data_IF_158674885892
#
_entry.id   IF_158674885892
#
_cell.length_a   1.000
_cell.length_b   1.000
_cell.length_c   1.000
_cell.angle_alpha   90.00
_cell.angle_beta   90.00
_cell.angle_gamma   90.00
#
_symmetry.space_group_name_H-M   'P 1'
#
loop_
_entity.id
_entity.type
_entity.pdbx_description
1 polymer ?
#
# COMPACT_ATOMS: atom_id res chain seq x y z
N UNK A 1 8.65 5.34 13.28
CA UNK A 1 8.16 4.91 12.14
C UNK A 1 7.04 5.53 11.30
N UNK A 2 7.41 6.02 9.86
CA UNK A 2 6.56 7.36 9.03
C UNK A 2 6.59 6.60 7.86
N UNK A 3 5.22 6.26 7.85
CA UNK A 3 5.18 5.96 5.84
C UNK A 3 4.59 6.72 5.11
N UNK A 4 5.27 7.59 4.47
CA UNK A 4 4.39 8.75 4.00
C UNK A 4 4.11 8.19 2.52
N UNK A 5 2.62 8.81 2.14
CA UNK A 5 1.99 8.46 0.82
C UNK A 5 2.67 8.99 -0.44
N UNK A 6 2.74 8.50 -1.44
CA UNK A 6 3.35 8.78 -2.69
C UNK A 6 1.89 8.97 -4.16
N UNK A 7 0.57 8.22 -3.54
CA UNK A 7 -0.55 7.83 -4.52
C UNK A 7 -1.10 9.28 -4.91
N UNK A 8 -1.20 10.11 -4.07
CA UNK A 8 -1.56 11.71 -4.96
C UNK A 8 -0.68 12.06 -5.93
N UNK A 9 -1.32 12.60 -7.10
CA UNK A 9 -0.44 12.95 -8.60
C UNK A 9 -0.93 11.92 -9.29
N UNK A 10 -1.89 10.47 -9.08
CA UNK A 10 -2.15 9.79 -10.26
C UNK A 10 -3.38 9.47 -10.74
N UNK A 11 -4.28 10.83 -10.31
CA UNK A 11 -5.44 10.61 -11.16
C UNK A 11 -5.47 10.84 -12.30
N UNK A 12 -6.08 10.55 -13.69
CA UNK A 12 -6.64 10.91 -14.64
C UNK A 12 -8.24 10.95 -14.76
N UNK A 13 -8.64 11.99 -15.53
CA UNK A 13 -10.25 11.87 -15.77
C UNK A 13 -9.97 12.36 -17.50
N UNK A 14 -10.33 11.75 -18.28
CA UNK A 14 -10.01 12.70 -19.71
C UNK A 14 -11.10 13.65 -20.15
N UNK A 15 -10.88 14.55 -20.83
CA UNK A 15 -11.54 15.49 -20.61
C UNK A 15 -13.00 15.10 -22.13
N UNK A 16 -14.01 15.72 -21.67
CA UNK A 16 -15.23 15.01 -23.08
C UNK A 16 -14.67 15.72 -24.45
N UNK A 17 -14.28 16.20 -24.42
CA UNK A 17 -13.95 17.44 -25.65
C UNK A 17 -13.01 16.63 -26.13
N UNK A 18 -11.56 15.67 -25.31
CA UNK A 18 -10.25 15.28 -26.07
C UNK A 18 -10.02 14.20 -25.22
N UNK A 19 -10.53 13.08 -25.42
CA UNK A 19 -9.65 11.96 -24.29
C UNK A 19 -8.53 11.59 -24.43
N UNK A 20 -7.69 12.78 -24.87
CA UNK A 20 -5.77 12.53 -24.99
C UNK A 20 -5.49 13.30 -23.74
N UNK A 21 -6.76 14.44 -23.42
CA UNK A 21 -6.23 15.01 -22.40
C UNK A 21 -6.91 14.80 -21.06
N UNK A 22 -5.97 15.38 -20.07
CA UNK A 22 -7.24 15.23 -19.39
C UNK A 22 -7.70 16.61 -18.76
N UNK A 23 -8.95 16.31 -18.03
CA UNK A 23 -10.20 17.50 -17.60
C UNK A 23 -9.29 18.15 -16.27
N UNK A 24 -9.86 19.19 -15.98
CA UNK A 24 -9.52 20.35 -14.71
C UNK A 24 -9.26 19.09 -13.56
N UNK A 25 -10.16 17.75 -13.72
CA UNK A 25 -10.78 17.20 -12.80
C UNK A 25 -9.62 16.31 -12.34
N UNK A 26 -8.57 16.08 -13.27
CA UNK A 26 -7.55 15.63 -13.58
C UNK A 26 -6.34 16.08 -12.47
N UNK A 27 -5.51 15.17 -11.63
CA UNK A 27 -4.49 15.70 -10.62
C UNK A 27 -2.93 14.74 -11.33
N UNK A 28 -3.02 14.25 -11.99
CA UNK A 28 -1.88 13.96 -12.84
C UNK A 28 -0.75 14.74 -12.64
N UNK A 29 0.78 14.19 -12.09
CA UNK A 29 1.75 15.21 -11.29
C UNK A 29 2.84 14.23 -12.19
N UNK A 30 4.22 15.02 -12.26
CA UNK A 30 5.61 14.07 -12.54
C UNK A 30 5.72 13.21 -11.48
N UNK A 31 7.03 12.20 -12.04
CA UNK A 31 7.44 11.35 -10.72
C UNK A 31 8.14 11.68 -9.57
N UNK A 32 8.67 13.00 -10.71
CA UNK A 32 9.79 14.26 -9.65
C UNK A 32 8.61 15.08 -8.38
N UNK A 33 7.40 15.36 -8.92
CA UNK A 33 6.85 16.13 -8.06
C UNK A 33 5.99 15.27 -7.20
N UNK A 34 5.50 14.01 -7.31
CA UNK A 34 5.15 13.23 -6.63
C UNK A 34 6.09 12.19 -5.22
N UNK A 35 7.20 12.34 -5.66
CA UNK A 35 8.52 12.31 -4.47
C UNK A 35 8.79 13.43 -3.72
N UNK A 36 8.52 14.76 -4.34
CA UNK A 36 8.89 15.81 -3.65
C UNK A 36 9.21 15.74 -2.44
N UNK A 37 8.14 15.41 -1.67
CA UNK A 37 8.22 15.43 -0.14
C UNK A 37 8.85 14.58 0.38
N UNK A 38 9.04 13.52 -0.21
CA UNK A 38 9.94 12.06 0.17
C UNK A 38 11.27 12.70 0.26
N UNK A 39 12.00 13.31 -0.80
CA UNK A 39 13.14 13.32 -0.94
C UNK A 39 13.73 14.38 0.11
N UNK A 40 12.60 15.57 0.07
CA UNK A 40 12.93 16.79 1.35
C UNK A 40 12.65 15.90 2.87
N UNK A 41 12.18 15.03 3.40
CA UNK A 41 11.73 14.47 4.39
C UNK A 41 12.42 13.64 4.82
N UNK A 42 12.62 12.88 3.79
CA UNK A 42 13.22 11.14 3.96
C UNK A 42 12.69 10.75 5.16
N UNK A 43 11.23 10.14 4.95
CA UNK A 43 10.69 9.35 6.03
C UNK A 43 11.62 7.36 5.98
N UNK A 44 11.05 6.99 6.90
CA UNK A 44 11.85 5.45 6.55
C UNK A 44 11.33 4.68 5.67
N UNK A 45 9.75 5.08 5.79
CA UNK A 45 9.22 4.18 4.51
C UNK A 45 8.17 5.52 3.75
N UNK A 46 8.03 5.11 2.26
CA UNK A 46 6.99 6.06 1.41
C UNK A 46 5.81 4.69 0.61
N UNK A 47 5.12 5.11 0.89
CA UNK A 47 3.98 4.20 -0.17
C UNK A 47 4.67 4.27 -1.52
N UNK A 48 4.32 3.14 -3.09
CA UNK A 48 4.53 3.37 -4.57
C UNK A 48 3.07 2.15 -4.58
N UNK A 49 2.47 3.19 -5.30
CA UNK A 49 1.25 2.26 -6.23
C UNK A 49 1.24 1.76 -7.08
N UNK A 50 1.84 0.54 -7.30
CA UNK A 50 2.02 -0.14 -8.86
C UNK A 50 0.84 -0.77 -9.13
N UNK A 51 -0.07 0.36 -9.76
CA UNK A 51 -1.64 0.14 -10.53
C UNK A 51 -1.72 1.17 -11.67
N UNK A 52 -2.35 0.10 -12.92
CA UNK A 52 -3.15 1.80 -13.63
C UNK A 52 -4.48 0.55 -13.51
N UNK A 53 -5.23 1.39 -12.89
CA UNK A 53 -6.89 1.00 -13.13
C UNK A 53 -7.42 1.61 -12.85
N UNK A 54 -9.33 1.04 -12.78
CA UNK A 54 -10.73 2.25 -12.27
C UNK A 54 -10.37 1.60 -11.00
N UNK A 55 -10.49 3.36 -10.25
CA UNK A 55 -10.37 3.18 -8.77
C UNK A 55 -11.77 3.96 -8.69
N UNK A 56 -12.66 3.47 -8.27
CA UNK A 56 -14.05 3.95 -8.14
C UNK A 56 -14.55 4.11 -9.68
N UNK A 57 -14.58 5.55 -9.70
CA UNK A 57 -14.96 5.71 -11.49
C UNK A 57 -14.27 6.92 -12.18
N UNK A 58 -12.87 6.80 -11.60
CA UNK A 58 -11.56 8.01 -11.77
C UNK A 58 -10.36 6.56 -12.55
N UNK A 59 -9.92 7.17 -13.37
CA UNK A 59 -8.52 6.52 -13.88
C UNK A 59 -7.53 6.96 -12.58
N UNK A 60 -7.18 5.70 -12.12
CA UNK A 60 -5.56 5.55 -11.43
C UNK A 60 -4.51 5.25 -12.52
N UNK A 61 -3.48 5.68 -12.42
CA UNK A 61 -2.04 6.08 -13.71
C UNK A 61 -0.89 5.59 -13.41
N UNK A 62 -0.49 5.11 -13.33
CA UNK A 62 1.30 4.41 -12.62
C UNK A 62 1.88 3.79 -14.03
N UNK A 63 2.45 4.27 -15.02
CA UNK A 63 2.72 3.72 -16.28
C UNK A 63 3.94 3.11 -15.59
N UNK A 64 4.62 2.22 -16.38
CA UNK A 64 6.25 1.35 -15.86
C UNK A 64 7.07 2.62 -15.69
N UNK A 65 7.26 3.38 -16.67
CA UNK A 65 8.54 4.18 -17.04
C UNK A 65 7.92 5.32 -15.47
N UNK A 66 7.20 5.88 -14.79
CA UNK A 66 6.91 6.21 -13.73
C UNK A 66 7.46 5.66 -12.33
N UNK A 67 6.84 4.60 -12.85
CA UNK A 67 7.33 3.64 -11.31
C UNK A 67 8.66 3.51 -10.82
N UNK A 68 9.22 3.21 -12.28
CA UNK A 68 10.84 3.25 -12.46
C UNK A 68 11.36 4.60 -11.79
N UNK A 69 10.93 5.23 -12.39
CA UNK A 69 11.61 6.78 -12.02
C UNK A 69 11.43 7.18 -10.54
N UNK A 70 10.33 6.66 -10.22
CA UNK A 70 9.46 7.28 -8.96
C UNK A 70 10.77 6.27 -8.02
N UNK A 71 10.76 4.94 -8.12
CA UNK A 71 11.45 3.64 -7.04
C UNK A 71 12.78 4.53 -7.00
N UNK A 72 13.54 4.65 -7.93
CA UNK A 72 14.68 5.07 -8.47
C UNK A 72 15.12 6.22 -7.49
N UNK A 73 14.51 7.45 -7.58
CA UNK A 73 14.73 8.86 -6.61
C UNK A 73 14.49 8.49 -5.45
N UNK A 74 13.23 7.37 -4.85
CA UNK A 74 13.00 7.36 -3.26
C UNK A 74 13.84 6.42 -2.82
N UNK A 75 14.77 5.36 -3.38
CA UNK A 75 16.10 4.29 -3.07
C UNK A 75 17.18 5.12 -2.84
N UNK A 76 17.58 6.05 -3.73
CA UNK A 76 18.57 7.03 -3.58
C UNK A 76 18.30 8.42 -2.63
N UNK A 77 17.42 8.47 -2.14
CA UNK A 77 17.43 8.93 -1.06
C UNK A 77 17.32 8.01 0.02
N UNK A 78 17.65 7.10 0.13
CA UNK A 78 17.82 5.77 1.52
C UNK A 78 16.55 5.62 2.28
N UNK A 79 15.14 5.88 1.32
CA UNK A 79 13.68 5.44 1.82
C UNK A 79 13.67 4.12 1.37
N UNK A 80 12.89 3.40 2.08
CA UNK A 80 12.04 1.60 1.43
C UNK A 80 10.81 2.13 0.91
N UNK A 81 10.57 1.70 -0.52
CA UNK A 81 9.06 1.54 -1.12
C UNK A 81 8.15 0.76 -0.31
N UNK A 82 7.20 0.53 0.02
CA UNK A 82 6.03 0.17 -0.01
C UNK A 82 5.07 -0.25 -0.97
N UNK A 83 5.14 -1.35 -1.32
CA UNK A 83 4.43 -1.78 -2.93
C UNK A 83 3.28 -2.10 -2.67
N UNK A 84 2.65 -1.15 -3.02
CA UNK A 84 1.13 -1.05 -3.28
C UNK A 84 0.37 -1.76 -3.86
N UNK A 85 -0.28 -3.29 -4.00
CA UNK A 85 -0.69 -3.80 -5.35
C UNK A 85 -2.47 -3.49 -4.95
N UNK A 86 -3.11 -3.21 -6.28
CA UNK A 86 -4.25 -3.55 -6.17
C UNK A 86 -5.31 -5.02 -6.75
N UNK A 87 -4.31 -5.86 -7.50
CA UNK A 87 -4.23 -6.71 -7.88
C UNK A 87 -4.08 -7.80 -7.88
N UNK A 88 -3.40 -8.94 -8.65
CA UNK A 88 -2.58 -9.81 -9.08
C UNK A 88 -1.82 -9.58 -10.19
N UNK A 89 -2.14 -8.67 -11.27
CA UNK A 89 -1.53 -7.97 -12.62
C UNK A 89 -0.73 -7.25 -11.84
N UNK A 90 -0.62 -6.31 -10.62
CA UNK A 90 0.24 -5.27 -10.02
C UNK A 90 1.15 -6.23 -9.25
N UNK A 91 0.77 -7.54 -8.66
CA UNK A 91 1.73 -8.48 -7.81
C UNK A 91 3.00 -8.76 -9.26
N UNK A 92 2.12 -9.18 -10.57
CA UNK A 92 3.25 -9.61 -11.24
C UNK A 92 3.63 -8.47 -11.85
N UNK A 93 3.54 -7.11 -11.80
CA UNK A 93 4.46 -5.93 -13.23
C UNK A 93 5.78 -5.58 -11.63
N UNK A 94 5.00 -5.82 -10.59
CA UNK A 94 6.27 -5.09 -9.29
C UNK A 94 7.53 -6.62 -9.13
N UNK A 95 7.03 -7.50 -9.62
CA UNK A 95 8.23 -8.57 -9.51
C UNK A 95 8.92 -8.44 -10.78
N UNK A 96 8.48 -7.92 -12.23
CA UNK A 96 9.07 -8.03 -13.18
C UNK A 96 9.88 -7.04 -13.41
N UNK A 97 9.59 -5.68 -12.49
CA UNK A 97 10.62 -4.61 -12.06
C UNK A 97 11.53 -4.85 -11.48
N UNK A 98 11.22 -5.78 -10.27
CA UNK A 98 12.45 -6.18 -9.44
C UNK A 98 13.47 -6.89 -10.13
N UNK A 99 13.07 -7.77 -10.88
CA UNK A 99 13.61 -8.54 -11.46
C UNK A 99 14.54 -7.84 -12.71
N UNK A 100 13.96 -7.35 -13.70
CA UNK A 100 14.56 -6.38 -14.74
C UNK A 100 15.37 -5.44 -14.34
N UNK A 101 14.75 -4.54 -13.70
CA UNK A 101 15.17 -3.00 -13.21
C UNK A 101 16.31 -3.03 -12.42
N UNK A 102 16.47 -4.44 -11.15
CA UNK A 102 17.03 -4.08 -9.92
C UNK A 102 16.58 -3.03 -8.86
N UNK A 103 16.12 -2.42 -9.06
CA UNK A 103 14.83 -1.88 -8.13
C UNK A 103 13.93 -2.92 -6.84
N UNK A 104 13.27 -2.00 -6.07
CA UNK A 104 12.67 -2.56 -5.01
C UNK A 104 13.16 -4.00 -4.56
N UNK A 105 14.54 -3.92 -3.78
CA UNK A 105 15.30 -4.82 -3.30
C UNK A 105 14.85 -4.82 -2.26
N UNK A 106 14.68 -6.20 -1.47
CA UNK A 106 14.00 -6.71 -0.05
C UNK A 106 12.70 -5.71 0.28
N UNK A 107 11.53 -6.48 -1.01
CA UNK A 107 10.34 -5.66 -0.99
C UNK A 107 9.67 -6.01 -0.03
N UNK A 108 8.76 -4.54 0.31
CA UNK A 108 7.72 -4.44 1.05
C UNK A 108 6.72 -4.61 0.60
N UNK A 109 5.63 -5.35 0.30
CA UNK A 109 4.31 -5.28 -0.26
C UNK A 109 3.20 -5.28 0.34
N UNK A 110 2.05 -4.62 -0.04
CA UNK A 110 0.78 -3.91 0.79
C UNK A 110 -0.46 -4.33 -0.20
N UNK A 111 -1.26 -5.63 0.40
CA UNK A 111 -1.87 -6.06 -0.56
C UNK A 111 -2.85 -5.16 -0.30
N UNK A 112 -3.81 -4.94 -1.12
CA UNK A 112 -5.10 -3.55 -0.96
C UNK A 112 -6.48 -4.11 -1.32
N UNK A 113 -7.11 -4.30 -0.55
CA UNK A 113 -8.44 -5.63 -0.86
C UNK A 113 -9.30 -4.58 -0.64
N UNK A 114 -10.12 -4.87 -1.80
CA UNK A 114 -11.68 -4.33 -1.47
C UNK A 114 -11.86 -2.78 -2.06
N UNK A 115 -10.55 -2.58 -2.66
CA UNK A 115 -10.96 -0.75 -3.50
C UNK A 115 -12.03 -1.04 -4.62
N UNK A 116 -12.97 -0.81 -4.92
CA UNK A 116 -13.81 -1.09 -6.01
C UNK A 116 -12.48 -1.26 -7.52
N UNK A 117 -13.01 -2.16 -8.36
CA UNK A 117 -12.17 -2.81 -9.36
C UNK A 117 -11.20 -3.60 -9.31
N UNK A 118 -10.46 -3.43 -8.06
CA UNK A 118 -9.40 -4.53 -7.73
C UNK A 118 -9.94 -5.54 -7.19
N UNK A 119 -8.88 -6.53 -6.55
CA UNK A 119 -9.08 -7.82 -5.58
C UNK A 119 -10.14 -7.79 -4.54
N UNK A 120 -10.93 -8.32 -3.89
CA UNK A 120 -11.63 -8.43 -3.18
C UNK A 120 -11.18 -8.80 -2.09
N UNK A 121 -12.37 -8.21 -0.90
CA UNK A 121 -11.53 -8.26 0.26
C UNK A 121 -11.70 -10.01 0.83
N UNK A 122 -11.61 -10.93 0.56
CA UNK A 122 -11.67 -11.98 0.82
C UNK A 122 -10.59 -12.93 0.80
N UNK A 123 -10.74 -14.44 1.70
CA UNK A 123 -9.82 -14.85 1.87
C UNK A 123 -8.81 -15.51 0.43
N UNK A 124 -8.93 -15.74 -0.81
CA UNK A 124 -9.28 -16.31 -1.87
C UNK A 124 -8.22 -15.63 -2.72
N UNK A 125 -9.19 -14.66 -2.92
CA UNK A 125 -8.39 -13.28 -3.23
C UNK A 125 -7.08 -13.13 -2.62
N UNK A 126 -6.75 -12.80 -1.27
CA UNK A 126 -5.60 -12.56 -0.46
C UNK A 126 -4.70 -13.44 -0.43
N UNK A 127 -5.14 -14.92 -0.07
CA UNK A 127 -4.37 -15.99 -0.71
C UNK A 127 -3.48 -16.14 -1.87
N UNK A 128 -4.18 -16.06 -3.19
CA UNK A 128 -3.49 -15.83 -4.63
C UNK A 128 -2.96 -14.58 -4.11
N UNK A 129 -2.94 -13.64 -4.55
CA UNK A 129 -2.12 -12.45 -4.06
C UNK A 129 -0.43 -12.84 -3.62
N UNK A 130 -0.73 -13.33 -2.15
CA UNK A 130 0.22 -13.64 -1.31
C UNK A 130 1.00 -14.76 -1.90
N UNK A 131 -0.13 -15.64 -2.71
CA UNK A 131 1.19 -16.93 -3.65
C UNK A 131 2.04 -16.20 -4.56
N UNK A 132 1.96 -15.44 -5.30
CA UNK A 132 2.57 -14.62 -6.42
C UNK A 132 3.91 -13.76 -5.29
N UNK A 133 3.53 -13.27 -4.38
CA UNK A 133 4.81 -12.90 -4.16
C UNK A 133 6.34 -13.20 -4.01
N UNK A 134 7.30 -12.76 -4.13
CA UNK A 134 8.87 -13.41 -3.89
C UNK A 134 8.87 -13.69 -2.58
N UNK A 135 10.10 -15.14 -2.55
CA UNK A 135 9.64 -15.53 -1.38
C UNK A 135 10.98 -14.74 -0.33
N UNK A 136 11.54 -13.89 -0.50
CA UNK A 136 11.60 -12.74 0.71
C UNK A 136 11.30 -11.48 0.71
N UNK A 137 10.21 -11.46 0.01
CA UNK A 137 9.21 -10.53 0.23
C UNK A 137 8.68 -10.47 1.85
N UNK A 138 8.88 -9.15 2.55
CA UNK A 138 7.69 -8.51 3.58
C UNK A 138 6.35 -8.36 2.87
N UNK A 139 5.39 -8.67 3.88
CA UNK A 139 4.14 -8.15 3.19
C UNK A 139 2.93 -7.54 4.32
N UNK A 140 2.29 -6.92 3.93
CA UNK A 140 1.01 -6.50 4.72
C UNK A 140 -0.43 -6.45 4.01
N UNK A 141 -1.54 -6.47 4.60
CA UNK A 141 -2.76 -6.57 3.73
C UNK A 141 -3.36 -5.63 4.47
N UNK A 142 -4.62 -4.96 3.35
CA UNK A 142 -5.78 -4.36 4.33
C UNK A 142 -7.15 -4.64 3.75
N UNK A 143 -8.25 -4.19 4.07
CA UNK A 143 -9.63 -4.67 3.66
C UNK A 143 -10.45 -3.13 3.69
N UNK A 144 -11.04 -2.80 3.23
CA UNK A 144 -11.63 -1.76 3.22
C UNK A 144 -12.86 -1.88 3.96
N UNK A 145 -13.15 -0.66 4.97
CA UNK A 145 -14.61 -0.74 5.63
C UNK A 145 -14.83 -1.97 6.28
N UNK A 146 -16.04 -2.40 6.13
CA UNK A 146 -16.61 -3.82 7.14
C UNK A 146 -15.28 -4.77 7.17
N UNK A 147 -14.59 -5.01 5.93
CA UNK A 147 -13.19 -5.97 5.85
C UNK A 147 -12.17 -5.64 6.77
N UNK A 148 -11.54 -4.45 7.11
CA UNK A 148 -10.26 -4.36 7.50
C UNK A 148 -10.49 -5.19 8.71
N UNK A 149 -11.58 -5.74 9.94
CA UNK A 149 -10.95 -6.58 10.74
C UNK A 149 -10.65 -8.17 10.92
N UNK A 150 -11.92 -8.56 9.51
CA UNK A 150 -10.99 -10.01 8.67
C UNK A 150 -9.94 -9.88 8.65
N UNK A 151 -9.62 -8.81 7.47
CA UNK A 151 -8.13 -9.19 7.12
C UNK A 151 -7.55 -8.90 7.60
N UNK A 152 -7.31 -8.39 9.41
CA UNK A 152 -6.32 -8.13 9.91
C UNK A 152 -6.41 -9.71 10.36
N UNK A 153 -7.29 -10.52 10.86
CA UNK A 153 -6.76 -11.72 11.48
C UNK A 153 -6.27 -12.75 10.41
N UNK A 154 -6.90 -12.88 8.80
CA UNK A 154 -6.43 -13.40 7.77
C UNK A 154 -5.12 -13.15 7.39
N UNK A 155 -4.50 -12.18 7.52
CA UNK A 155 -3.20 -11.77 7.42
C UNK A 155 -2.40 -12.23 8.16
N UNK A 156 -2.53 -12.28 9.26
CA UNK A 156 -1.65 -12.71 10.45
C UNK A 156 -1.55 -13.97 10.26
N UNK A 157 -3.02 -15.18 10.04
CA UNK A 157 -2.88 -16.64 9.89
C UNK A 157 -2.14 -17.09 8.94
N UNK A 158 -1.54 -16.10 7.49
CA UNK A 158 -0.70 -16.24 6.93
C UNK A 158 -0.02 -15.88 6.64
N UNK A 159 0.92 -15.27 7.62
CA UNK A 159 1.68 -14.76 8.39
C UNK A 159 2.30 -13.60 7.57
N UNK A 160 1.82 -12.54 7.56
CA UNK A 160 1.46 -10.95 6.65
C UNK A 160 1.42 -10.35 8.08
N UNK A 161 1.83 -8.86 7.73
CA UNK A 161 1.48 -8.01 8.81
C UNK A 161 0.48 -7.61 8.51
N UNK A 162 -0.27 -6.47 8.94
CA UNK A 162 -1.71 -5.63 9.33
C UNK A 162 -1.44 -3.95 9.45
N UNK A 163 -2.54 -3.76 8.37
CA UNK A 163 -2.44 -2.35 8.73
C UNK A 163 -4.62 -1.90 9.25
N UNK A 164 -4.48 -1.16 9.59
CA UNK A 164 -5.91 -0.16 10.02
C UNK A 164 -5.62 1.04 10.35
N UNK A 165 -6.72 1.93 9.93
CA UNK A 165 -7.12 3.02 10.11
C UNK A 165 -8.02 3.74 9.64
N UNK A 166 -8.49 5.19 9.80
CA UNK A 166 -9.77 5.57 9.07
C UNK A 166 -9.50 6.13 7.79
N UNK A 167 -8.39 5.62 6.89
CA UNK A 167 -8.13 5.89 5.78
C UNK A 167 -9.28 4.81 5.08
N UNK A 168 -9.05 3.74 5.65
CA UNK A 168 -9.46 2.76 5.64
C UNK A 168 -10.66 2.12 5.69
N UNK A 169 -11.19 2.81 6.57
CA UNK A 169 -12.42 2.42 7.75
C UNK A 169 -12.45 3.12 9.06
N UNK A 170 -14.65 3.61 8.68
CA UNK A 170 -14.91 4.53 9.96
C UNK A 170 -15.50 4.08 10.70
N UNK A 171 -15.40 3.02 10.99
CA UNK A 171 -16.45 2.04 11.95
C UNK A 171 -15.66 1.16 12.45
N UNK A 172 -15.86 1.10 14.00
CA UNK A 172 -15.42 0.39 14.95
C UNK A 172 -16.33 -1.05 14.83
N UNK A 173 -17.60 -0.97 14.68
CA UNK A 173 -18.22 -2.15 14.77
C UNK A 173 -19.94 -1.58 13.70
N UNK A 174 -20.25 -2.48 13.37
CA UNK A 174 -21.61 -2.50 12.67
C UNK A 174 -22.57 -1.00 13.29
N UNK A 175 -22.36 -0.32 12.37
CA UNK A 175 -23.06 1.33 12.86
C UNK A 175 -23.30 2.02 13.91
N UNK A 176 -21.53 1.95 14.40
CA UNK A 176 -20.79 3.01 15.74
C UNK A 176 -19.62 3.17 14.89
N UNK A 177 -19.13 4.45 15.00
CA UNK A 177 -17.82 4.97 13.86
C UNK A 177 -17.20 4.89 15.32
N UNK A 178 -15.85 4.65 14.75
CA UNK A 178 -14.41 4.74 15.48
C UNK A 178 -14.37 6.19 15.94
N UNK A 179 -13.62 6.57 17.30
CA UNK A 179 -13.86 7.64 17.72
C UNK A 179 -12.35 8.30 17.24
N UNK A 180 -11.46 7.27 16.89
CA UNK A 180 -9.69 7.90 16.24
C UNK A 180 -9.62 6.54 15.81
N UNK A 181 -8.45 6.37 15.32
CA UNK A 181 -7.45 5.47 14.54
C UNK A 181 -7.08 4.89 15.91
N UNK A 182 -6.61 5.63 17.27
CA UNK A 182 -6.47 4.42 18.26
C UNK A 182 -7.57 3.61 18.68
N UNK A 183 -8.55 3.78 18.60
CA UNK A 183 -9.29 2.78 18.74
C UNK A 183 -9.95 1.82 18.10
N UNK A 184 -9.29 1.95 16.12
CA UNK A 184 -8.77 0.59 15.58
C UNK A 184 -8.17 -0.24 15.89
N UNK A 185 -6.98 0.87 15.93
CA UNK A 185 -5.50 -0.16 16.45
C UNK A 185 -5.92 -0.82 17.77
N UNK A 186 -6.51 -0.66 18.98
CA UNK A 186 -6.56 -1.20 19.81
C UNK A 186 -7.63 -2.45 19.59
N UNK A 187 -8.77 -2.35 18.73
CA UNK A 187 -9.28 -3.56 18.19
C UNK A 187 -8.63 -4.63 17.35
N UNK A 188 -7.53 -3.92 16.31
CA UNK A 188 -6.37 -4.99 16.01
C UNK A 188 -5.54 -5.42 16.86
N UNK A 189 -4.97 -4.75 17.41
CA UNK A 189 -3.74 -5.43 18.62
C UNK A 189 -4.80 -6.85 19.65
N UNK A 190 -6.10 -6.55 20.03
CA UNK A 190 -6.90 -7.24 20.80
C UNK A 190 -7.07 -8.53 19.86
N UNK A 191 -7.05 -8.19 18.10
CA UNK A 191 -7.30 -9.72 17.34
C UNK A 191 -6.25 -10.13 17.03
N UNK A 192 -5.08 -9.62 16.81
CA UNK A 192 -3.71 -10.26 16.83
C UNK A 192 -3.42 -10.96 18.23
N UNK A 193 -3.68 -10.71 19.25
CA UNK A 193 -2.99 -11.36 20.83
C UNK A 193 -4.48 -12.22 20.93
N UNK A 194 -5.26 -12.45 20.80
CA UNK A 194 -6.63 -13.52 21.01
C UNK A 194 -6.67 -15.04 19.93
N UNK A 195 -5.48 -14.55 18.73
CA UNK A 195 -4.78 -16.04 17.58
C UNK A 195 -3.41 -16.14 18.10
N UNK A 196 -2.94 -15.69 19.15
CA UNK A 196 -1.64 -15.88 19.54
C UNK A 196 -0.57 -15.33 19.32
N UNK A 197 -0.47 -14.57 18.54
CA UNK A 197 0.69 -13.36 17.95
C UNK A 197 0.68 -12.13 18.91
N UNK A 198 1.76 -11.50 18.83
CA UNK A 198 2.10 -10.34 19.37
C UNK A 198 2.60 -8.84 18.43
N UNK A 199 2.45 -8.10 18.37
CA UNK A 199 2.17 -6.59 17.94
C UNK A 199 3.73 -5.76 18.43
N UNK A 200 4.61 -6.10 16.80
CA UNK A 200 5.74 -5.38 17.47
C UNK A 200 6.16 -4.04 17.58
N UNK A 201 6.52 -3.70 18.42
CA UNK A 201 7.35 -2.27 18.57
C UNK A 201 7.88 -1.63 17.42
N UNK A 202 7.53 -0.45 17.43
CA UNK A 202 8.32 0.71 16.53
C UNK A 202 9.97 0.32 16.07
N UNK A 203 10.87 -0.12 17.08
CA UNK A 203 12.12 -0.44 16.83
C UNK A 203 12.53 -1.87 16.39
N UNK A 204 10.97 -2.88 16.86
CA UNK A 204 10.84 -3.84 16.25
C UNK A 204 10.98 -4.39 15.05
N UNK A 205 9.89 -3.85 14.38
CA UNK A 205 9.51 -3.12 13.31
C UNK A 205 10.54 -2.79 12.68
N UNK A 206 11.06 -2.00 12.86
CA UNK A 206 12.87 -1.15 11.97
C UNK A 206 13.56 -2.62 11.57
N UNK A 207 13.88 -3.43 12.73
CA UNK A 207 14.24 -4.72 12.42
C UNK A 207 14.03 -5.92 11.88
N UNK A 208 13.04 -6.10 12.07
CA UNK A 208 12.00 -6.68 11.35
C UNK A 208 12.08 -6.40 9.30
N UNK A 209 12.03 -4.90 9.19
CA UNK A 209 11.47 -4.25 8.07
C UNK A 209 13.40 -3.91 7.42
N UNK A 210 14.32 -4.25 8.00
CA UNK A 210 16.10 -4.03 7.71
C UNK A 210 16.28 -2.58 7.37
N UNK A 211 14.96 -1.67 8.25
CA UNK A 211 15.26 0.24 8.13
C UNK A 211 16.49 0.11 9.29
N UNK A 212 17.53 1.62 9.14
CA UNK A 212 18.47 2.30 9.76
C UNK A 212 17.22 3.11 10.67
N UNK A 213 17.81 2.99 12.08
CA UNK A 213 17.19 4.10 13.00
C UNK A 213 17.74 5.18 12.31
N UNK A 214 17.24 6.00 12.41
CA UNK A 214 17.32 7.53 11.94
C UNK A 214 17.75 8.22 13.44
N UNK A 215 18.79 9.20 13.83
CA UNK A 215 18.86 9.51 14.67
C UNK A 215 17.84 11.24 14.70
#
# INVERSE_FOLDING_TARGET
>A
MINLTTGPGARYVPSDEDPNRGSELSTMMTPEARVRHVLELRPEICTLDVATMNFGNRAFVNVPDHLIKMATLIEEAGVKPEIEVFDLGHVRLARHLIETQRILQAPLFQLCLGVPWGASADTESLLQMKRYLPEDARWSAFGISRAQFPIVAQSVILGGHVRVGLEDNLYLAKGELAPGNAALVKRAVNIIKSIGADVATPDEARSILGLARRQ
#
